data_IF_211078959909
#
_entry.id   IF_211078959909
#
_cell.length_a   1.000
_cell.length_b   1.000
_cell.length_c   1.000
_cell.angle_alpha   90.00
_cell.angle_beta   90.00
_cell.angle_gamma   90.00
#
_symmetry.space_group_name_H-M   'P 1'
#
loop_
_entity.id
_entity.type
_entity.pdbx_description
1 polymer ?
#
# COMPACT_ATOMS: atom_id res chain seq x y z
N UNK A 1 1.13 10.22 16.52
CA UNK A 1 1.23 9.04 15.46
C UNK A 1 2.33 10.25 15.29
N UNK A 2 3.09 8.61 14.64
CA UNK A 2 4.83 9.21 14.15
C UNK A 2 4.84 8.76 12.68
N UNK A 3 5.35 9.66 12.01
CA UNK A 3 5.90 9.61 10.24
C UNK A 3 7.55 9.70 10.39
N UNK A 4 7.87 8.20 10.08
CA UNK A 4 8.93 8.23 10.00
C UNK A 4 8.75 6.82 9.20
N UNK A 5 10.31 6.26 8.64
CA UNK A 5 10.63 4.68 7.82
C UNK A 5 11.15 3.98 8.72
N UNK A 6 10.96 3.01 9.19
CA UNK A 6 11.50 1.61 10.39
C UNK A 6 12.45 0.85 8.97
N UNK A 7 13.67 0.92 9.73
CA UNK A 7 15.15 0.53 9.12
C UNK A 7 15.44 -0.55 9.63
N UNK A 8 15.56 -1.08 10.73
CA UNK A 8 16.11 -2.35 11.74
C UNK A 8 14.67 -2.51 12.58
N UNK A 9 14.95 -3.78 12.74
CA UNK A 9 14.15 -4.87 13.79
C UNK A 9 15.05 -4.84 14.91
N UNK A 10 14.90 -4.74 16.25
CA UNK A 10 15.96 -5.11 17.31
C UNK A 10 15.36 -6.44 18.02
N UNK A 11 15.91 -7.44 17.65
CA UNK A 11 15.94 -8.75 18.31
C UNK A 11 17.00 -9.09 19.19
N UNK A 12 16.57 -9.63 20.35
CA UNK A 12 17.55 -10.27 21.53
C UNK A 12 17.00 -11.40 21.94
N UNK A 13 17.96 -12.61 21.57
CA UNK A 13 17.56 -13.92 22.04
C UNK A 13 16.36 -14.68 21.33
N UNK A 14 16.27 -14.39 19.97
CA UNK A 14 15.26 -14.66 19.17
C UNK A 14 14.44 -14.07 19.38
N UNK A 15 14.34 -12.99 20.43
CA UNK A 15 12.44 -12.09 20.35
C UNK A 15 12.67 -10.81 19.98
N UNK A 16 12.02 -10.43 19.25
CA UNK A 16 11.71 -8.70 19.20
C UNK A 16 11.85 -8.09 20.33
N UNK A 17 12.21 -6.85 20.08
CA UNK A 17 12.39 -5.79 21.54
C UNK A 17 11.96 -4.50 21.12
N UNK A 18 11.98 -4.13 19.39
CA UNK A 18 11.71 -3.11 19.19
C UNK A 18 12.04 -2.54 17.70
N UNK A 19 12.63 -1.55 17.19
CA UNK A 19 12.40 -0.95 15.96
C UNK A 19 13.22 0.22 16.31
N UNK A 20 14.16 0.33 14.51
CA UNK A 20 14.87 1.41 14.91
C UNK A 20 14.40 2.43 13.53
N UNK A 21 14.26 3.99 13.65
CA UNK A 21 13.98 4.54 12.15
C UNK A 21 15.08 5.29 11.85
N UNK A 22 14.84 5.77 10.11
CA UNK A 22 15.41 6.27 9.96
C UNK A 22 16.58 7.76 10.54
N UNK A 23 15.41 8.18 11.24
CA UNK A 23 15.73 9.19 12.16
C UNK A 23 16.69 8.49 13.10
N UNK A 24 17.34 7.86 13.17
CA UNK A 24 17.73 7.05 14.42
C UNK A 24 17.07 6.92 15.84
N UNK A 25 15.45 7.14 16.00
CA UNK A 25 14.95 6.80 16.92
C UNK A 25 14.43 5.32 17.52
N UNK A 26 14.67 5.01 18.45
CA UNK A 26 14.76 3.60 19.16
C UNK A 26 13.27 3.61 19.62
N UNK A 27 12.07 3.02 19.25
CA UNK A 27 10.97 2.35 20.15
C UNK A 27 11.44 1.40 20.70
N UNK A 28 10.92 0.80 21.46
CA UNK A 28 10.74 -0.79 22.52
C UNK A 28 9.86 -1.52 22.31
N UNK A 29 9.11 -2.50 21.98
CA UNK A 29 8.24 -3.38 21.70
C UNK A 29 8.00 -4.91 22.38
N UNK A 30 7.04 -5.29 22.68
CA UNK A 30 7.17 -6.47 22.66
C UNK A 30 6.70 -7.58 21.48
N UNK A 31 6.06 -6.09 20.56
CA UNK A 31 5.14 -7.02 19.14
C UNK A 31 5.53 -5.99 18.23
N UNK A 32 6.26 -6.63 17.07
CA UNK A 32 6.08 -5.67 15.99
C UNK A 32 5.05 -6.13 14.79
N UNK A 33 4.18 -5.16 14.18
CA UNK A 33 3.57 -6.15 13.12
C UNK A 33 4.05 -4.96 11.55
N UNK A 34 4.60 -5.95 10.56
CA UNK A 34 4.61 -5.66 9.60
C UNK A 34 3.85 -5.55 8.48
N UNK A 35 3.96 -4.16 8.27
CA UNK A 35 2.48 -3.80 6.57
C UNK A 35 2.65 -3.11 5.59
N UNK A 36 4.16 -3.24 5.32
CA UNK A 36 4.49 -2.59 4.64
C UNK A 36 4.62 -2.50 3.01
N UNK A 37 3.37 -3.56 2.94
CA UNK A 37 2.75 -3.35 1.50
C UNK A 37 3.73 -3.59 0.56
N UNK A 38 3.47 -2.23 -0.84
CA UNK A 38 4.40 -2.44 -2.10
C UNK A 38 6.35 -1.89 -1.60
N UNK A 39 6.68 -1.72 -0.54
CA UNK A 39 7.54 -0.57 0.19
C UNK A 39 8.93 -1.22 -0.02
N UNK A 40 9.05 -2.16 0.38
CA UNK A 40 10.03 -3.16 0.63
C UNK A 40 10.75 -3.43 -0.80
N UNK A 41 12.12 -2.87 -0.94
CA UNK A 41 12.90 -3.21 -2.15
C UNK A 41 12.05 -2.60 -3.44
N UNK A 42 10.85 -1.75 -3.39
CA UNK A 42 9.88 -1.40 -4.54
C UNK A 42 10.80 -0.96 -5.47
N UNK A 43 10.39 -1.79 -6.75
CA UNK A 43 10.85 -0.98 -8.08
C UNK A 43 9.73 -1.29 -8.83
N UNK A 44 9.42 -0.05 -9.52
CA UNK A 44 8.35 0.38 -10.54
C UNK A 44 8.77 0.17 -11.95
N UNK A 45 7.55 -0.40 -12.64
CA UNK A 45 8.65 -0.81 -13.96
C UNK A 45 7.22 -0.06 -14.61
N UNK A 46 7.81 0.62 -15.82
CA UNK A 46 7.41 1.61 -16.76
C UNK A 46 8.41 1.59 -18.41
N UNK A 47 7.55 0.53 -19.40
CA UNK A 47 8.16 0.02 -20.25
C UNK A 47 9.69 -0.77 -20.09
N UNK A 48 10.48 -0.52 -20.37
CA UNK A 48 12.07 -0.69 -19.96
C UNK A 48 12.39 0.26 -18.93
N UNK A 49 11.91 1.43 -18.53
CA UNK A 49 12.28 2.11 -17.39
C UNK A 49 11.99 1.65 -15.89
N UNK A 50 13.04 1.02 -15.09
CA UNK A 50 12.92 0.72 -13.59
C UNK A 50 12.76 2.26 -13.06
N UNK A 51 12.51 2.41 -11.63
CA UNK A 51 12.59 3.64 -10.77
C UNK A 51 12.45 2.78 -9.45
N UNK A 52 12.97 3.31 -8.67
CA UNK A 52 12.88 2.73 -7.26
C UNK A 52 12.25 3.12 -6.39
N UNK A 53 10.97 2.57 -5.89
CA UNK A 53 9.64 2.70 -5.14
C UNK A 53 9.02 2.17 -5.04
N UNK A 54 8.37 2.75 -3.43
CA UNK A 54 7.08 1.75 -3.69
C UNK A 54 5.87 1.97 -3.97
N UNK A 55 5.75 3.27 -4.22
CA UNK A 55 4.31 3.63 -5.53
C UNK A 55 4.77 4.89 -5.99
N UNK A 56 3.93 5.15 -7.04
CA UNK A 56 4.68 6.46 -7.90
C UNK A 56 4.43 7.39 -6.71
N UNK A 57 5.97 8.28 -7.06
CA UNK A 57 6.30 9.44 -6.09
C UNK A 57 6.31 9.10 -4.98
N UNK A 58 6.87 8.54 -4.15
CA UNK A 58 6.82 7.18 -2.67
C UNK A 58 7.79 6.86 -2.85
N UNK A 59 9.24 7.05 -2.36
CA UNK A 59 10.61 6.04 -1.94
C UNK A 59 9.97 4.83 -1.69
N UNK A 60 11.02 3.72 -2.53
CA UNK A 60 11.24 2.38 -1.07
C UNK A 60 11.96 2.45 -0.06
N UNK A 61 11.59 1.04 0.65
CA UNK A 61 11.77 1.29 2.18
C UNK A 61 12.79 -0.40 1.89
N UNK A 62 13.88 0.03 2.32
CA UNK A 62 15.51 -0.62 2.65
C UNK A 62 15.87 -1.29 4.04
N UNK A 63 16.85 -2.11 4.06
CA UNK A 63 16.78 -2.45 5.36
C UNK A 63 16.49 -3.83 6.29
N UNK A 64 15.13 -3.89 6.16
CA UNK A 64 14.22 -4.59 6.49
C UNK A 64 14.25 -6.16 6.18
N UNK A 65 14.41 -5.96 4.40
CA UNK A 65 14.31 -7.25 3.84
C UNK A 65 15.53 -8.28 4.18
N UNK A 66 16.62 -7.21 3.97
CA UNK A 66 17.75 -7.78 4.38
C UNK A 66 18.31 -8.34 5.81
N UNK A 67 17.58 -7.53 6.56
CA UNK A 67 17.71 -8.16 7.89
C UNK A 67 16.73 -9.45 8.29
N UNK A 68 15.63 -9.36 7.70
CA UNK A 68 14.86 -10.42 8.12
C UNK A 68 15.64 -12.06 6.87
N UNK A 69 16.23 -11.70 5.92
CA UNK A 69 16.87 -12.93 5.22
C UNK A 69 18.33 -13.18 6.47
N UNK A 70 18.98 -12.47 7.03
CA UNK A 70 20.02 -13.25 8.06
C UNK A 70 19.31 -13.35 9.24
N UNK A 71 18.06 -12.79 9.66
CA UNK A 71 17.45 -13.53 10.83
C UNK A 71 16.76 -15.34 10.34
N UNK A 72 16.85 -15.65 9.15
CA UNK A 72 16.31 -17.01 8.01
C UNK A 72 15.21 -17.27 7.69
N UNK A 73 14.70 -15.54 6.97
CA UNK A 73 13.57 -15.96 6.74
C UNK A 73 14.00 -16.11 5.12
N UNK A 74 12.89 -16.50 3.95
CA UNK A 74 13.22 -16.30 2.74
C UNK A 74 12.11 -15.23 1.96
N UNK A 75 13.31 -14.48 1.35
CA UNK A 75 12.66 -13.58 0.50
C UNK A 75 12.50 -14.08 -0.86
N UNK A 76 11.36 -13.44 -1.48
CA UNK A 76 11.30 -13.33 -3.00
C UNK A 76 10.54 -11.95 -3.39
N UNK A 77 10.18 -11.90 -4.50
CA UNK A 77 9.97 -10.70 -5.49
C UNK A 77 8.13 -10.84 -6.00
N UNK A 78 7.34 -10.06 -5.66
CA UNK A 78 5.96 -10.37 -6.67
C UNK A 78 5.99 -9.27 -7.49
N UNK A 79 5.35 -9.19 -8.53
CA UNK A 79 4.94 -7.56 -9.47
C UNK A 79 3.53 -7.88 -9.55
N UNK A 80 2.94 -6.36 -9.60
CA UNK A 80 1.21 -5.95 -9.36
C UNK A 80 1.53 -5.49 -10.67
N UNK A 81 0.21 -4.74 -11.48
CA UNK A 81 0.38 -3.96 -12.26
C UNK A 81 -0.74 -3.01 -11.51
N UNK A 82 -0.52 -1.41 -12.20
CA UNK A 82 -1.89 -0.45 -11.92
C UNK A 82 -2.48 -0.07 -13.64
N UNK A 83 -3.33 0.08 -14.14
CA UNK A 83 -3.57 1.20 -15.29
C UNK A 83 -3.41 2.60 -15.08
N UNK A 84 -3.25 3.17 -15.96
CA UNK A 84 -2.98 4.71 -16.23
C UNK A 84 -4.13 5.24 -15.54
N UNK A 85 -4.13 7.00 -15.00
CA UNK A 85 -5.23 7.50 -14.77
C UNK A 85 -5.24 8.73 -16.02
N UNK A 86 -6.54 8.38 -16.61
CA UNK A 86 -7.06 9.14 -17.46
C UNK A 86 -7.67 10.70 -17.01
N UNK A 87 -8.01 11.60 -17.99
CA UNK A 87 -8.74 12.58 -17.53
C UNK A 87 -10.12 12.03 -18.27
N UNK A 88 -10.92 12.12 -17.32
CA UNK A 88 -12.68 11.67 -17.47
C UNK A 88 -13.05 12.90 -18.90
N UNK A 89 -12.19 14.37 -18.96
CA UNK A 89 -12.91 15.13 -20.02
C UNK A 89 -12.63 14.67 -21.20
N UNK A 90 -11.40 13.83 -21.79
CA UNK A 90 -11.18 13.22 -22.84
C UNK A 90 -12.16 12.25 -22.80
N UNK A 91 -12.92 11.59 -22.68
CA UNK A 91 -13.21 10.56 -22.79
C UNK A 91 -15.01 11.29 -23.47
N UNK A 92 -15.32 9.98 -24.60
CA UNK A 92 -16.73 10.43 -25.51
C UNK A 92 -17.70 9.45 -24.57
N UNK A 93 -18.23 9.48 -23.35
CA UNK A 93 -18.79 8.87 -22.25
C UNK A 93 -20.41 8.44 -23.13
N UNK A 94 -20.90 9.14 -24.13
CA UNK A 94 -22.09 9.25 -24.91
C UNK A 94 -21.80 7.83 -25.58
N UNK A 95 -20.72 7.45 -26.17
CA UNK A 95 -20.54 5.78 -27.05
C UNK A 95 -20.42 5.05 -26.17
N UNK A 96 -20.11 4.82 -24.47
CA UNK A 96 -20.12 3.96 -23.77
C UNK A 96 -21.38 3.67 -22.88
N UNK A 97 -21.45 2.13 -22.26
CA UNK A 97 -22.72 1.52 -21.15
C UNK A 97 -22.42 2.06 -20.40
N UNK A 98 -23.39 2.55 -19.59
CA UNK A 98 -23.21 3.27 -17.93
C UNK A 98 -23.44 2.30 -17.29
N UNK A 99 -23.12 1.96 -16.47
CA UNK A 99 -23.19 0.84 -15.29
C UNK A 99 -23.36 1.44 -13.85
N UNK A 100 -24.67 1.77 -13.71
CA UNK A 100 -24.98 1.97 -12.26
C UNK A 100 -24.92 1.12 -11.18
N UNK A 101 -24.75 2.02 -10.21
CA UNK A 101 -24.66 0.76 -8.72
C UNK A 101 -25.84 0.37 -8.49
N UNK A 102 -25.86 -0.41 -7.30
CA UNK A 102 -27.53 -0.85 -7.04
C UNK A 102 -27.97 0.40 -5.84
N UNK A 103 -29.53 0.26 -6.48
CA UNK A 103 -30.24 1.62 -5.43
C UNK A 103 -30.20 0.93 -4.27
N UNK A 104 -30.25 0.07 -3.77
CA UNK A 104 -30.32 -0.45 -2.09
C UNK A 104 -29.18 -0.07 -1.77
N UNK A 105 -29.27 0.02 -0.33
CA UNK A 105 -28.21 0.42 0.70
C UNK A 105 -27.35 -0.69 1.43
N UNK A 106 -26.25 -0.64 0.93
CA UNK A 106 -25.56 -1.57 1.33
C UNK A 106 -24.45 -0.84 2.31
N UNK A 107 -23.74 -1.64 3.11
CA UNK A 107 -23.08 -1.20 4.16
C UNK A 107 -21.41 -2.27 4.16
N UNK A 108 -20.63 -2.25 4.11
CA UNK A 108 -19.66 -2.97 4.83
C UNK A 108 -19.54 -3.20 6.09
N UNK A 109 -19.95 -2.42 7.01
CA UNK A 109 -19.99 -2.46 8.70
C UNK A 109 -21.41 -2.94 9.22
N UNK A 110 -21.21 -3.55 10.17
CA UNK A 110 -22.23 -4.49 10.56
C UNK A 110 -22.68 -3.74 11.67
N UNK A 111 -22.04 -1.85 12.27
CA UNK A 111 -22.22 -1.07 13.30
C UNK A 111 -23.75 -0.55 12.98
N UNK A 112 -24.84 0.31 13.84
CA UNK A 112 -25.79 1.09 13.61
C UNK A 112 -25.78 1.87 12.55
N UNK A 113 -26.74 1.78 11.48
CA UNK A 113 -26.54 2.55 10.63
C UNK A 113 -27.07 3.91 10.56
N UNK A 114 -25.80 5.18 10.07
CA UNK A 114 -25.29 6.42 9.88
C UNK A 114 -26.18 6.37 8.07
N UNK A 115 -27.12 7.16 7.89
CA UNK A 115 -27.17 7.06 6.65
C UNK A 115 -25.96 8.40 6.18
N UNK A 116 -25.26 7.69 5.04
CA UNK A 116 -24.18 8.64 4.42
C UNK A 116 -25.08 9.61 3.23
N UNK A 117 -24.55 10.83 3.37
CA UNK A 117 -24.91 11.30 1.89
C UNK A 117 -24.49 11.72 0.83
N UNK A 118 -23.32 10.30 0.59
CA UNK A 118 -22.51 10.66 -0.61
C UNK A 118 -23.20 10.62 -1.83
N UNK A 119 -23.15 11.21 -2.79
CA UNK A 119 -23.85 10.83 -4.11
C UNK A 119 -22.87 9.41 -4.87
N UNK A 120 -23.42 8.58 -5.13
CA UNK A 120 -23.25 7.36 -5.45
C UNK A 120 -22.42 7.80 -7.27
N UNK A 121 -21.48 6.97 -7.73
CA UNK A 121 -21.29 7.66 -8.87
C UNK A 121 -21.31 6.45 -9.78
N UNK A 122 -21.55 6.51 -11.19
CA UNK A 122 -21.63 5.34 -12.21
C UNK A 122 -20.57 4.44 -12.60
N UNK A 123 -20.35 3.38 -13.18
CA UNK A 123 -18.91 3.06 -13.87
C UNK A 123 -19.82 3.33 -15.58
N UNK A 124 -18.51 3.24 -16.14
CA UNK A 124 -18.67 2.71 -18.07
C UNK A 124 -17.94 1.81 -18.21
N UNK A 125 -18.87 0.79 -19.64
CA UNK A 125 -17.90 -0.50 -20.16
C UNK A 125 -18.08 0.69 -21.57
N UNK A 126 -16.90 -0.05 -22.37
CA UNK A 126 -16.76 0.64 -23.40
C UNK A 126 -16.54 -1.11 -24.48
#
# INVERSE_FOLDING_TARGET
MWQDSVNQILVRNGRVTGVVTDMNVTFTAKCVVLTTGTFMNGLMHIGRTRLQGGRISEPASHGITEQLVELGFTAGRMKTGTPVRIDGRSIHFEEATEQRGEDDFHKFSFLDFQPRPLKQRSCWTI
#
